data_IF_461909221026
#
_entry.id   IF_461909221026
#
_cell.length_a   1.000
_cell.length_b   1.000
_cell.length_c   1.000
_cell.angle_alpha   90.00
_cell.angle_beta   90.00
_cell.angle_gamma   90.00
#
_symmetry.space_group_name_H-M   'P 1'
#
loop_
_entity.id
_entity.type
_entity.pdbx_description
1 polymer ?
#
# COMPACT_ATOMS: atom_id res chain seq x y z
N UNK A 1 -23.53 -2.56 -47.36
CA UNK A 1 -23.95 -4.15 -47.18
C UNK A 1 -23.01 -4.93 -47.34
N UNK A 2 -23.10 -5.68 -46.13
CA UNK A 2 -22.20 -7.64 -46.07
C UNK A 2 -21.35 -7.36 -44.99
N UNK A 3 -22.01 -7.99 -43.85
CA UNK A 3 -21.13 -8.16 -42.71
C UNK A 3 -20.35 -9.63 -43.40
N UNK A 4 -19.34 -10.10 -42.42
CA UNK A 4 -18.15 -10.95 -42.12
C UNK A 4 -18.00 -11.45 -40.86
N UNK A 5 -18.43 -11.99 -40.31
CA UNK A 5 -17.69 -13.04 -39.37
C UNK A 5 -17.43 -14.36 -39.90
N UNK A 6 -15.89 -14.82 -39.09
CA UNK A 6 -15.76 -16.02 -38.80
C UNK A 6 -15.85 -16.24 -37.60
N UNK A 7 -16.54 -17.46 -37.03
CA UNK A 7 -16.41 -18.55 -36.01
C UNK A 7 -15.37 -19.46 -36.08
N UNK A 8 -14.51 -20.15 -35.83
CA UNK A 8 -14.05 -21.46 -35.89
C UNK A 8 -13.01 -21.42 -34.51
N UNK A 9 -13.95 -21.91 -33.64
CA UNK A 9 -13.68 -22.93 -32.29
C UNK A 9 -12.41 -23.89 -32.34
N UNK A 10 -11.35 -24.01 -30.95
CA UNK A 10 -10.34 -25.21 -31.26
C UNK A 10 -10.59 -25.20 -29.45
N UNK A 11 -11.04 -26.84 -29.59
CA UNK A 11 -10.99 -27.52 -28.04
C UNK A 11 -9.57 -28.32 -27.72
N UNK A 12 -8.81 -28.23 -26.84
CA UNK A 12 -8.44 -29.38 -26.02
C UNK A 12 -8.48 -29.28 -25.02
N UNK A 13 -8.99 -30.49 -24.75
CA UNK A 13 -8.68 -31.66 -24.00
C UNK A 13 -7.92 -31.65 -22.47
N UNK A 14 -8.53 -32.68 -21.62
CA UNK A 14 -8.61 -33.03 -20.30
C UNK A 14 -7.45 -34.04 -19.62
N UNK A 15 -6.78 -33.48 -18.33
CA UNK A 15 -5.89 -34.73 -17.54
C UNK A 15 -5.00 -34.55 -17.36
N UNK A 16 -4.16 -34.96 -16.56
CA UNK A 16 -4.67 -34.64 -14.98
C UNK A 16 -3.65 -35.18 -14.33
N UNK A 17 -3.36 -35.48 -12.45
CA UNK A 17 -3.06 -34.51 -12.07
C UNK A 17 -1.45 -34.87 -10.85
N UNK A 18 -1.47 -33.76 -9.83
CA UNK A 18 -0.26 -34.22 -8.57
C UNK A 18 1.31 -34.24 -8.49
N UNK A 19 1.42 -33.01 -8.24
CA UNK A 19 2.81 -33.12 -7.45
C UNK A 19 2.99 -31.98 -6.78
N UNK A 20 1.99 -32.23 -5.51
CA UNK A 20 1.48 -31.69 -4.24
C UNK A 20 2.40 -32.47 -3.00
N UNK A 21 3.79 -31.84 -3.07
CA UNK A 21 4.36 -32.47 -1.55
C UNK A 21 5.19 -31.05 -1.21
N UNK A 22 4.31 -30.42 -0.69
CA UNK A 22 4.74 -29.44 0.76
C UNK A 22 6.11 -29.50 0.77
N UNK A 23 6.47 -28.38 0.51
CA UNK A 23 7.71 -27.92 1.80
C UNK A 23 6.89 -26.56 2.39
N UNK A 24 5.88 -26.85 2.91
CA UNK A 24 5.77 -26.12 3.70
C UNK A 24 6.59 -25.50 4.88
N UNK A 25 7.52 -24.69 4.29
CA UNK A 25 7.98 -24.11 5.07
C UNK A 25 7.40 -23.50 6.08
N UNK A 26 7.31 -23.80 7.76
CA UNK A 26 6.39 -22.87 9.02
C UNK A 26 7.56 -21.58 8.93
N UNK A 27 6.94 -20.51 8.64
CA UNK A 27 7.91 -19.37 8.55
C UNK A 27 6.25 -18.76 9.27
N UNK A 28 6.50 -19.03 10.28
CA UNK A 28 5.56 -18.54 11.28
C UNK A 28 4.50 -17.52 10.91
N UNK A 29 3.55 -17.91 11.00
CA UNK A 29 2.11 -17.71 10.87
C UNK A 29 1.67 -16.39 11.98
N UNK A 30 2.25 -15.33 12.11
CA UNK A 30 1.90 -14.06 12.95
C UNK A 30 2.01 -13.15 11.81
N UNK A 31 1.22 -13.55 11.43
CA UNK A 31 0.12 -12.05 10.35
C UNK A 31 -1.04 -11.70 11.60
N UNK A 32 -1.48 -10.44 11.23
CA UNK A 32 -2.75 -9.98 12.37
C UNK A 32 -3.46 -11.24 11.42
N UNK A 33 -4.74 -11.39 12.62
CA UNK A 33 -6.10 -12.31 12.12
C UNK A 33 -6.83 -11.35 10.65
N UNK A 34 -7.51 -12.40 10.23
CA UNK A 34 -7.79 -11.87 8.56
C UNK A 34 -9.16 -10.71 9.31
N UNK A 35 -9.69 -10.65 10.13
CA UNK A 35 -10.67 -9.75 10.73
C UNK A 35 -9.50 -7.78 10.61
N UNK A 36 -8.83 -8.75 11.06
CA UNK A 36 -8.04 -7.33 11.48
C UNK A 36 -7.62 -6.83 10.28
N UNK A 37 -6.91 -7.79 9.53
CA UNK A 37 -6.78 -7.12 7.76
C UNK A 37 -7.78 -6.46 7.16
N UNK A 38 -9.12 -6.63 7.24
CA UNK A 38 -10.70 -6.35 6.66
C UNK A 38 -10.66 -5.10 7.78
N UNK A 39 -10.58 -4.86 8.84
CA UNK A 39 -10.27 -3.34 9.19
C UNK A 39 -9.43 -2.62 9.18
N UNK A 40 -8.29 -3.33 8.99
CA UNK A 40 -7.21 -1.87 8.58
C UNK A 40 -7.41 -1.76 7.03
N UNK A 41 -8.35 -2.41 6.33
CA UNK A 41 -8.27 -1.85 4.71
C UNK A 41 -9.48 -1.03 5.03
N UNK A 42 -10.30 -1.93 5.52
CA UNK A 42 -11.24 -0.18 5.58
C UNK A 42 -10.86 1.06 5.99
N UNK A 43 -10.52 1.05 6.98
CA UNK A 43 -9.73 1.97 7.41
C UNK A 43 -8.81 3.09 6.60
N UNK A 44 -8.71 2.21 5.78
CA UNK A 44 -6.96 2.70 4.96
C UNK A 44 -8.29 3.27 3.70
N UNK A 45 -9.37 2.36 3.57
CA UNK A 45 -10.37 3.23 1.93
C UNK A 45 -11.25 4.13 2.81
N UNK A 46 -11.92 3.95 3.84
CA UNK A 46 -12.29 6.00 4.76
C UNK A 46 -11.45 6.62 4.44
N UNK A 47 -9.87 6.44 4.97
CA UNK A 47 -8.67 7.47 4.86
C UNK A 47 -9.00 7.85 3.10
N UNK A 48 -8.60 7.48 2.73
CA UNK A 48 -8.67 7.45 0.81
C UNK A 48 -9.30 8.00 0.70
N UNK A 49 -10.44 8.10 0.87
CA UNK A 49 -11.97 8.75 0.35
C UNK A 49 -12.12 10.29 0.67
N UNK A 50 -11.18 10.28 2.15
CA UNK A 50 -11.46 11.50 3.31
C UNK A 50 -10.72 12.74 3.03
N UNK A 51 -9.22 11.92 2.45
CA UNK A 51 -7.80 12.77 2.51
C UNK A 51 -8.52 12.94 0.79
N UNK A 52 -8.97 12.68 -0.24
CA UNK A 52 -9.14 12.84 -1.41
C UNK A 52 -10.32 13.88 -1.54
N UNK A 53 -11.16 13.79 -0.79
CA UNK A 53 -12.38 14.89 -0.77
C UNK A 53 -11.56 16.11 -0.23
N UNK A 54 -10.91 15.92 0.74
CA UNK A 54 -10.55 17.40 1.49
C UNK A 54 -9.44 18.24 0.55
N UNK A 55 -9.15 17.60 -0.77
CA UNK A 55 -8.46 17.94 -1.89
C UNK A 55 -9.20 18.76 -2.94
N UNK A 56 -8.86 20.31 -3.23
CA UNK A 56 -9.13 20.61 -4.27
C UNK A 56 -9.46 19.78 -5.79
N UNK A 57 -10.55 20.33 -6.73
CA UNK A 57 -10.59 19.34 -7.37
C UNK A 57 -9.11 19.48 -8.73
N UNK A 58 -8.36 20.40 -8.65
CA UNK A 58 -7.07 20.79 -9.44
C UNK A 58 -6.06 20.37 -9.17
N UNK A 59 -5.97 20.28 -7.42
CA UNK A 59 -4.95 19.81 -6.88
C UNK A 59 -4.95 17.99 -6.80
N UNK A 60 -6.28 17.57 -6.63
CA UNK A 60 -6.74 16.01 -6.70
C UNK A 60 -6.34 15.50 -8.09
N UNK A 61 -6.65 16.15 -9.18
CA UNK A 61 -6.52 15.73 -10.63
C UNK A 61 -4.72 15.65 -10.37
N UNK A 62 -3.59 16.40 -10.11
CA UNK A 62 -2.04 16.62 -10.03
C UNK A 62 -2.03 15.23 -9.34
N UNK A 63 -2.46 15.35 -7.88
CA UNK A 63 -1.88 13.87 -7.56
C UNK A 63 -2.35 12.85 -7.87
N UNK A 64 -3.30 13.13 -8.59
CA UNK A 64 -4.07 11.20 -9.31
C UNK A 64 -3.22 11.18 -10.40
N UNK A 65 -2.55 11.72 -10.74
CA UNK A 65 -1.32 11.84 -12.28
C UNK A 65 0.18 11.30 -12.17
N UNK A 66 -0.09 11.37 -10.59
CA UNK A 66 1.45 11.33 -10.21
C UNK A 66 1.12 9.81 -9.53
N UNK A 67 -0.21 9.27 -8.96
CA UNK A 67 -0.06 7.92 -8.68
C UNK A 67 -0.23 6.68 -9.60
N UNK A 68 -1.26 7.77 -10.56
CA UNK A 68 -1.21 6.53 -12.23
C UNK A 68 -0.14 6.33 -12.49
N UNK A 69 1.01 7.45 -12.96
CA UNK A 69 2.38 7.04 -13.04
C UNK A 69 3.30 6.11 -12.43
N UNK A 70 3.30 6.28 -11.06
CA UNK A 70 3.93 5.47 -10.00
C UNK A 70 2.76 3.95 -10.47
N UNK A 71 1.78 3.62 -10.36
CA UNK A 71 0.83 2.68 -10.64
C UNK A 71 1.41 1.66 -11.99
N UNK A 72 1.30 2.62 -12.88
CA UNK A 72 1.82 2.15 -14.51
C UNK A 72 3.32 1.59 -14.88
N UNK A 73 4.43 2.20 -13.78
CA UNK A 73 5.44 1.99 -13.78
C UNK A 73 6.61 3.24 -14.60
N UNK A 74 5.84 4.02 -15.16
CA UNK A 74 6.07 5.26 -15.15
C UNK A 74 7.53 5.83 -14.26
N UNK A 75 7.05 6.27 -12.99
CA UNK A 75 7.68 6.67 -11.75
C UNK A 75 7.82 5.39 -10.81
N UNK A 76 8.84 5.12 -10.82
CA UNK A 76 9.54 3.75 -9.64
C UNK A 76 10.54 4.68 -8.52
N UNK A 77 10.78 5.72 -8.63
CA UNK A 77 11.42 6.45 -7.55
C UNK A 77 10.24 7.10 -6.32
N UNK A 78 9.60 6.32 -5.52
CA UNK A 78 8.46 7.09 -4.86
C UNK A 78 8.85 7.54 -3.91
N UNK A 79 10.14 8.09 -3.46
CA UNK A 79 10.41 9.54 -2.15
C UNK A 79 10.39 10.64 -3.67
N UNK A 80 10.63 10.89 -5.08
CA UNK A 80 10.25 11.58 -6.21
C UNK A 80 8.73 11.96 -5.75
N UNK A 81 7.97 10.88 -6.04
CA UNK A 81 6.67 10.80 -6.61
C UNK A 81 5.72 11.20 -4.93
N UNK A 82 6.37 11.24 -3.31
CA UNK A 82 5.29 11.48 -2.67
C UNK A 82 6.52 13.63 -2.61
N UNK A 83 7.33 13.87 -2.66
CA UNK A 83 7.97 15.35 -2.83
C UNK A 83 6.56 16.01 -4.01
N UNK A 84 6.74 15.54 -5.20
CA UNK A 84 5.81 15.53 -6.04
C UNK A 84 4.69 16.24 -5.99
N UNK A 85 4.14 14.61 -5.15
CA UNK A 85 2.58 15.31 -4.34
C UNK A 85 2.67 16.35 -2.88
N UNK A 86 3.65 16.56 -2.51
CA UNK A 86 3.85 17.84 -1.65
C UNK A 86 3.85 19.13 -2.04
N UNK A 87 4.12 18.46 -3.04
CA UNK A 87 4.27 20.22 -3.83
C UNK A 87 3.63 20.48 -4.41
N UNK A 88 2.52 19.64 -4.92
CA UNK A 88 1.00 20.47 -5.78
C UNK A 88 0.05 20.31 -4.16
N UNK A 89 0.39 20.20 -3.25
CA UNK A 89 -0.49 20.52 -2.04
C UNK A 89 -0.39 21.54 -1.50
N UNK A 90 -1.52 22.45 -1.35
CA UNK A 90 -1.59 23.89 -0.38
C UNK A 90 -0.85 23.41 1.14
N UNK A 91 -0.69 24.44 1.84
CA UNK A 91 -0.34 24.20 3.29
C UNK A 91 -1.60 24.22 3.79
N UNK A 92 -2.90 24.40 3.60
CA UNK A 92 -4.39 23.69 4.56
C UNK A 92 -4.68 22.46 3.84
N UNK A 93 -4.51 22.06 2.80
CA UNK A 93 -4.75 20.72 2.10
C UNK A 93 -3.60 19.58 2.92
N UNK A 94 -2.83 20.02 3.06
CA UNK A 94 -1.50 19.22 3.43
C UNK A 94 -1.72 18.97 5.25
N UNK A 95 -2.48 20.17 5.79
CA UNK A 95 -3.14 19.78 7.12
C UNK A 95 -4.16 19.15 7.19
N UNK A 96 -5.24 18.85 6.18
CA UNK A 96 -6.20 18.26 6.01
C UNK A 96 -5.87 16.53 5.98
N UNK A 97 -4.70 16.39 4.83
CA UNK A 97 -4.62 14.67 4.47
C UNK A 97 -4.07 15.07 5.79
N UNK A 98 -3.36 15.53 6.57
CA UNK A 98 -2.19 15.29 7.97
C UNK A 98 -3.34 14.54 8.91
N UNK A 99 -4.22 15.68 8.70
CA UNK A 99 -5.85 14.91 10.69
C UNK A 99 -6.33 13.95 9.73
N UNK A 100 -6.52 13.51 8.36
CA UNK A 100 -7.17 12.18 7.72
C UNK A 100 -5.70 10.82 8.36
N UNK A 101 -4.54 11.22 8.27
CA UNK A 101 -3.31 10.25 8.67
C UNK A 101 -3.69 10.19 9.83
N UNK A 102 -3.79 10.85 10.55
CA UNK A 102 -3.78 10.77 12.54
C UNK A 102 -5.01 10.34 12.62
N UNK A 103 -6.63 10.55 12.42
CA UNK A 103 -7.71 9.62 12.39
C UNK A 103 -7.57 8.12 11.91
N UNK A 104 -6.88 7.83 11.07
CA UNK A 104 -6.61 6.31 10.22
C UNK A 104 -5.50 6.05 11.53
N UNK A 105 -4.67 6.35 12.17
CA UNK A 105 -3.74 5.67 13.12
C UNK A 105 -4.43 5.54 14.37
N UNK A 106 -4.96 6.60 14.69
CA UNK A 106 -5.81 6.39 15.35
C UNK A 106 -7.56 5.03 15.61
N UNK A 107 -7.74 5.10 15.09
CA UNK A 107 -8.54 4.10 14.31
C UNK A 107 -8.34 2.41 14.64
N UNK A 108 -7.09 2.67 13.52
CA UNK A 108 -5.95 1.20 13.67
C UNK A 108 -5.46 0.95 15.20
N UNK A 109 -5.24 1.90 16.14
CA UNK A 109 -5.03 1.38 17.31
C UNK A 109 -6.04 1.36 18.47
N UNK A 110 -7.18 1.59 18.07
CA UNK A 110 -8.46 1.49 18.80
C UNK A 110 -9.10 -0.12 18.60
N UNK A 111 -9.00 -0.54 17.01
CA UNK A 111 -9.18 -1.54 16.51
C UNK A 111 -7.87 -2.73 17.67
N UNK A 112 -6.61 -2.34 17.54
CA UNK A 112 -5.93 -3.25 17.88
C UNK A 112 -5.82 -3.50 19.36
N UNK A 113 -6.51 -2.27 20.15
CA UNK A 113 -6.38 -2.32 21.49
C UNK A 113 -7.45 -3.24 21.91
N UNK A 114 -8.84 -3.39 21.07
CA UNK A 114 -9.98 -3.91 21.68
C UNK A 114 -10.13 -5.29 20.86
N UNK A 115 -8.57 -5.96 20.64
CA UNK A 115 -8.26 -7.64 20.18
C UNK A 115 -8.29 -8.23 21.62
N UNK A 116 -8.98 -9.07 21.98
CA UNK A 116 -9.03 -10.72 22.58
C UNK A 116 -7.59 -10.94 23.25
N UNK A 117 -6.34 -10.78 22.19
CA UNK A 117 -5.45 -11.28 22.48
C UNK A 117 -4.40 -10.04 21.67
N UNK A 118 -4.71 -8.86 22.12
CA UNK A 118 -3.61 -8.35 21.70
C UNK A 118 -2.32 -8.10 22.56
N UNK A 119 -1.13 -8.22 22.17
CA UNK A 119 -0.23 -8.78 22.97
C UNK A 119 0.04 -7.80 24.05
N UNK A 120 -0.62 -7.99 25.16
CA UNK A 120 -0.57 -7.60 26.89
C UNK A 120 0.96 -7.65 27.08
N UNK A 121 1.55 -6.72 26.21
CA UNK A 121 3.22 -6.05 26.49
C UNK A 121 3.16 -4.99 25.53
N UNK A 122 3.28 -3.86 26.38
CA UNK A 122 4.17 -2.44 25.76
C UNK A 122 3.36 -1.28 25.82
N UNK A 123 3.38 -0.33 26.49
CA UNK A 123 4.94 -0.03 26.00
C UNK A 123 5.92 0.46 27.39
N UNK A 124 6.69 -0.21 27.15
CA UNK A 124 7.98 -0.42 28.10
C UNK A 124 9.23 -0.20 26.95
N UNK A 125 9.61 0.49 26.13
CA UNK A 125 10.29 0.79 24.81
C UNK A 125 10.27 2.04 24.17
N UNK A 126 10.69 3.02 24.94
CA UNK A 126 10.23 4.66 24.02
C UNK A 126 11.15 4.39 22.77
N UNK A 127 10.38 5.33 22.08
CA UNK A 127 11.30 5.18 20.78
C UNK A 127 12.71 5.34 20.78
N UNK A 128 13.88 4.64 20.45
CA UNK A 128 14.79 4.24 20.54
C UNK A 128 16.08 5.77 20.42
N UNK A 129 16.48 5.97 21.20
CA UNK A 129 16.82 7.32 21.15
C UNK A 129 17.69 7.52 19.96
N UNK A 130 17.44 8.74 18.86
CA UNK A 130 17.69 8.72 17.47
C UNK A 130 16.70 8.61 16.79
N UNK A 131 15.58 7.57 17.00
CA UNK A 131 14.30 7.59 15.88
C UNK A 131 13.79 8.92 15.70
N UNK A 132 14.33 9.25 14.65
CA UNK A 132 14.25 10.71 13.80
C UNK A 132 12.67 11.04 13.85
N UNK A 133 11.98 11.24 14.35
CA UNK A 133 10.50 11.13 14.14
C UNK A 133 10.25 11.55 12.42
N UNK A 134 10.21 10.77 11.44
CA UNK A 134 10.05 10.52 10.21
C UNK A 134 9.13 11.89 10.04
N UNK A 135 9.15 12.93 9.55
CA UNK A 135 8.53 13.88 9.44
C UNK A 135 7.23 13.13 8.73
N UNK A 136 6.00 13.16 9.19
CA UNK A 136 4.84 12.95 8.27
C UNK A 136 4.75 14.24 6.91
N UNK A 137 4.54 13.00 5.86
CA UNK A 137 4.38 13.69 4.41
C UNK A 137 3.16 13.23 4.02
N UNK A 138 2.83 14.53 3.65
CA UNK A 138 0.85 13.90 3.10
C UNK A 138 1.24 13.67 1.46
N UNK A 139 2.16 13.92 1.02
CA UNK A 139 2.20 13.08 -0.13
C UNK A 139 2.84 11.81 0.22
N UNK A 140 3.79 11.57 1.44
CA UNK A 140 3.88 9.55 1.34
C UNK A 140 3.13 9.34 1.76
N UNK A 141 1.77 9.78 2.59
CA UNK A 141 0.65 9.44 2.92
C UNK A 141 -0.52 8.76 2.13
N UNK A 142 -0.76 9.77 0.66
CA UNK A 142 -1.58 10.37 -0.04
C UNK A 142 -0.87 9.13 -1.04
N UNK A 143 0.51 8.66 -1.55
CA UNK A 143 0.95 7.86 -2.34
C UNK A 143 0.64 6.30 -1.61
N UNK A 144 0.84 6.42 -0.76
CA UNK A 144 0.34 4.74 0.52
C UNK A 144 -1.13 4.53 0.26
N UNK A 145 -1.64 5.78 0.02
CA UNK A 145 -3.50 5.18 -0.05
C UNK A 145 -3.86 5.14 -1.56
N UNK A 146 -2.82 5.94 -2.29
CA UNK A 146 -3.26 5.38 -4.13
C UNK A 146 -2.54 4.03 -4.92
N UNK A 147 -1.43 4.14 -4.49
CA UNK A 147 -0.56 2.63 -4.89
C UNK A 147 -0.80 1.82 -4.29
N UNK A 148 -1.06 0.82 -5.28
CA UNK A 148 -1.66 -0.93 -4.73
C UNK A 148 -0.74 -1.54 -3.75
N UNK A 149 -0.79 -2.42 -3.40
CA UNK A 149 0.15 -2.54 -1.62
C UNK A 149 1.16 -3.36 -2.88
N UNK A 150 0.79 -4.43 -3.82
CA UNK A 150 1.47 -5.31 -4.76
C UNK A 150 2.50 -4.62 -5.42
N UNK A 151 2.39 -3.47 -6.45
CA UNK A 151 3.38 -2.36 -6.78
C UNK A 151 4.36 -1.90 -5.75
N UNK A 152 3.63 -1.22 -4.57
CA UNK A 152 4.51 -0.50 -3.51
C UNK A 152 5.56 -1.95 -2.84
N UNK A 153 5.57 -3.28 -2.82
CA UNK A 153 6.19 -4.69 -2.60
C UNK A 153 6.80 -4.54 -4.00
N UNK A 154 6.97 -4.47 -5.16
CA UNK A 154 7.48 -4.88 -6.15
C UNK A 154 8.43 -4.02 -6.59
N UNK A 155 7.98 -2.29 -6.49
CA UNK A 155 9.13 -1.33 -6.59
C UNK A 155 9.81 -1.11 -5.29
N UNK A 156 9.82 -1.36 -4.19
CA UNK A 156 10.97 -1.72 -2.95
C UNK A 156 11.82 -2.86 -3.13
N UNK A 157 11.28 -4.45 -3.93
CA UNK A 157 11.99 -5.62 -4.19
C UNK A 157 13.46 -5.07 -5.05
N UNK A 158 12.75 -4.15 -6.21
CA UNK A 158 13.70 -3.09 -7.19
C UNK A 158 14.39 -2.86 -6.74
N UNK A 159 14.20 -1.50 -5.63
CA UNK A 159 14.96 -0.99 -5.01
C UNK A 159 15.91 -1.52 -3.82
N UNK A 160 16.03 -2.40 -3.38
CA UNK A 160 16.94 -3.16 -3.02
C UNK A 160 18.10 -3.81 -3.51
N UNK A 161 19.19 -2.93 -3.42
CA UNK A 161 20.62 -3.70 -3.97
C UNK A 161 20.48 -5.12 -3.87
N UNK A 162 20.91 -5.75 -4.98
CA UNK A 162 21.01 -7.46 -5.53
C UNK A 162 22.25 -7.72 -4.10
N UNK A 163 22.43 -7.97 -2.79
CA UNK A 163 23.24 -8.48 -1.90
C UNK A 163 24.47 -9.40 -2.96
N UNK A 164 25.79 -8.72 -2.97
CA UNK A 164 26.56 -9.75 -3.92
C UNK A 164 26.28 -10.98 -3.59
N UNK A 165 26.10 -11.95 -4.76
CA UNK A 165 26.23 -13.18 -4.70
C UNK A 165 27.93 -13.53 -4.16
N UNK A 166 28.40 -13.62 -2.92
CA UNK A 166 30.01 -14.29 -2.46
C UNK A 166 30.31 -15.27 -4.09
N UNK A 167 30.89 -15.19 -4.49
CA UNK A 167 31.46 -16.78 -5.32
C UNK A 167 31.96 -17.81 -4.88
N UNK A 168 31.92 -19.04 -4.88
CA UNK A 168 32.27 -19.95 -4.03
C UNK A 168 33.41 -20.70 -4.26
#
# INVERSE_FOLDING_TARGET
MKLSLPVLALVFATGFPLAASAQQSSAAENGPPPEVHAQMQQARDNAKTAAFNDLSAADRAKVQAVIDAVNNGQQTDLRAAAQQIDAALTPAETTAVLAERTKMIAAIRADIAAMPNAPQGGPQGGPPPGARAHTASAGRFLLMLGVSREKMRELRHAQQPQAPTKPQ
#
